data_IF_322845159738
#
_entry.id   IF_322845159738
#
_cell.length_a   1.000
_cell.length_b   1.000
_cell.length_c   1.000
_cell.angle_alpha   90.00
_cell.angle_beta   90.00
_cell.angle_gamma   90.00
#
_symmetry.space_group_name_H-M   'P 1'
#
loop_
_entity.id
_entity.type
_entity.pdbx_description
1 polymer ?
#
# COMPACT_ATOMS: atom_id res chain seq x y z
N UNK A 1 -5.28 -19.33 3.51
CA UNK A 1 -5.54 -20.41 3.90
C UNK A 1 -4.45 -21.17 4.57
N UNK A 2 -4.25 -20.71 5.45
CA UNK A 2 -3.42 -21.90 6.90
C UNK A 2 -3.59 -23.26 6.82
N UNK A 3 -2.58 -23.89 6.01
CA UNK A 3 -2.54 -25.74 5.92
C UNK A 3 -2.59 -26.14 7.56
N UNK A 4 -3.37 -27.13 7.81
CA UNK A 4 -3.46 -27.63 9.14
C UNK A 4 -1.89 -28.02 10.32
N UNK A 5 -0.71 -28.25 9.10
CA UNK A 5 0.45 -28.40 9.67
C UNK A 5 1.11 -26.84 9.84
N UNK A 6 0.46 -25.84 9.98
CA UNK A 6 1.15 -24.87 9.91
C UNK A 6 2.02 -24.23 9.29
N UNK A 7 2.06 -24.63 7.86
CA UNK A 7 2.33 -24.18 6.65
C UNK A 7 1.80 -22.92 5.73
N UNK A 8 2.27 -21.91 6.06
CA UNK A 8 1.77 -20.49 5.12
C UNK A 8 2.33 -20.51 4.34
N UNK A 9 2.22 -19.02 3.35
CA UNK A 9 2.45 -18.59 2.27
C UNK A 9 4.35 -18.34 2.16
N UNK A 10 4.58 -18.10 2.75
CA UNK A 10 6.05 -18.05 2.69
C UNK A 10 6.81 -19.26 2.80
N UNK A 11 6.29 -20.35 3.71
CA UNK A 11 7.26 -21.90 3.51
C UNK A 11 7.51 -22.63 2.06
N UNK A 12 6.26 -22.35 1.08
CA UNK A 12 5.99 -23.05 -0.12
C UNK A 12 6.98 -22.14 -1.09
N UNK A 13 6.28 -21.02 -0.98
CA UNK A 13 6.93 -19.94 -1.73
C UNK A 13 8.51 -20.15 -1.80
N UNK A 14 9.33 -20.15 -0.32
CA UNK A 14 10.36 -20.45 -0.32
C UNK A 14 10.54 -21.81 -0.99
N UNK A 15 10.27 -22.54 -0.71
CA UNK A 15 10.53 -24.26 -1.53
C UNK A 15 10.35 -23.54 -2.85
N UNK A 16 9.57 -23.40 -2.91
CA UNK A 16 9.67 -23.20 -4.99
C UNK A 16 10.87 -22.30 -5.38
N UNK A 17 10.93 -21.08 -4.53
CA UNK A 17 12.24 -20.12 -5.06
C UNK A 17 13.55 -21.34 -5.18
N UNK A 18 13.59 -22.45 -4.09
CA UNK A 18 14.43 -23.07 -4.01
C UNK A 18 14.74 -24.42 -5.52
N UNK A 19 13.61 -24.88 -5.92
CA UNK A 19 13.07 -25.41 -6.74
C UNK A 19 14.11 -25.03 -8.27
N UNK A 20 14.46 -23.58 -8.30
CA UNK A 20 15.30 -22.50 -9.34
C UNK A 20 14.01 -22.40 -10.37
N UNK A 21 12.72 -22.36 -10.13
CA UNK A 21 11.81 -22.59 -10.92
C UNK A 21 11.90 -21.85 -12.42
N UNK A 22 11.67 -22.53 -13.46
CA UNK A 22 11.94 -21.36 -14.98
C UNK A 22 10.10 -21.61 -15.20
N UNK A 23 10.00 -20.07 -15.35
CA UNK A 23 8.56 -19.89 -15.48
C UNK A 23 8.48 -19.83 -17.16
N UNK A 24 7.42 -20.76 -17.33
CA UNK A 24 6.91 -21.39 -19.11
C UNK A 24 6.34 -20.27 -19.90
N UNK A 25 7.04 -18.58 -19.96
CA UNK A 25 5.91 -17.72 -20.83
C UNK A 25 7.18 -17.11 -21.63
N UNK A 26 6.50 -16.50 -22.30
CA UNK A 26 7.82 -15.00 -23.32
C UNK A 26 7.39 -13.96 -22.62
N UNK A 27 6.60 -13.51 -21.59
CA UNK A 27 7.09 -12.29 -21.07
C UNK A 27 6.19 -12.51 -19.62
N UNK A 28 6.85 -11.61 -18.19
CA UNK A 28 5.78 -12.02 -17.24
C UNK A 28 5.57 -10.15 -16.75
N UNK A 29 4.82 -9.48 -16.38
CA UNK A 29 3.97 -8.01 -15.58
C UNK A 29 4.69 -8.56 -14.62
N UNK A 30 4.68 -7.68 -13.83
CA UNK A 30 5.22 -7.51 -12.38
C UNK A 30 5.00 -5.92 -12.09
N UNK A 31 3.50 -6.09 -11.26
CA UNK A 31 3.16 -4.68 -11.02
C UNK A 31 3.26 -4.75 -9.32
N UNK A 32 3.31 -3.12 -8.90
CA UNK A 32 3.67 -3.00 -7.94
C UNK A 32 5.47 -3.01 -7.36
N UNK A 33 6.46 -3.15 -8.03
CA UNK A 33 7.62 -3.51 -8.21
C UNK A 33 7.98 -2.86 -6.67
N UNK A 34 8.11 -2.03 -6.83
CA UNK A 34 8.04 -0.73 -5.14
C UNK A 34 8.04 -1.82 -4.13
N UNK A 35 7.16 -2.64 -3.90
CA UNK A 35 6.91 -3.02 -2.60
C UNK A 35 6.96 -4.71 -3.02
N UNK A 36 8.02 -5.01 -3.99
CA UNK A 36 7.90 -6.07 -4.18
C UNK A 36 8.89 -7.07 -3.02
N UNK A 37 8.60 -8.52 -3.31
CA UNK A 37 8.89 -9.78 -1.73
C UNK A 37 10.28 -9.76 -2.43
N UNK A 38 11.18 -9.97 -1.71
CA UNK A 38 12.77 -9.93 -2.16
C UNK A 38 12.49 -11.72 -2.60
N UNK A 39 11.99 -12.79 -2.45
CA UNK A 39 12.33 -13.91 -2.89
C UNK A 39 11.84 -14.12 -3.94
N UNK A 40 10.52 -13.42 -4.62
CA UNK A 40 9.60 -13.05 -5.33
C UNK A 40 11.00 -12.93 -6.89
N UNK A 41 11.33 -11.15 -6.18
CA UNK A 41 12.34 -10.68 -7.37
C UNK A 41 13.55 -11.40 -7.82
N UNK A 42 13.61 -12.44 -6.41
CA UNK A 42 15.13 -13.24 -6.65
C UNK A 42 14.47 -14.33 -7.60
N UNK A 43 13.27 -14.93 -7.63
CA UNK A 43 13.11 -15.90 -8.47
C UNK A 43 12.74 -15.22 -10.21
N UNK A 44 12.36 -14.07 -10.30
CA UNK A 44 12.09 -12.81 -11.22
C UNK A 44 13.52 -13.00 -12.31
N UNK A 45 14.53 -12.22 -11.43
CA UNK A 45 15.96 -12.14 -11.83
C UNK A 45 16.64 -13.24 -12.58
N UNK A 46 16.36 -14.48 -12.03
CA UNK A 46 16.89 -15.57 -12.56
C UNK A 46 16.24 -16.05 -13.96
N UNK A 47 15.05 -15.86 -14.37
CA UNK A 47 14.73 -15.98 -15.82
C UNK A 47 15.38 -15.49 -16.93
N UNK A 48 15.85 -16.86 -17.50
CA UNK A 48 16.48 -16.42 -18.64
C UNK A 48 16.14 -16.28 -19.95
N UNK A 49 15.09 -17.40 -19.90
CA UNK A 49 13.93 -16.96 -21.61
C UNK A 49 12.84 -16.68 -21.48
N UNK A 50 12.62 -15.29 -20.81
CA UNK A 50 11.26 -14.97 -20.57
C UNK A 50 11.59 -13.32 -20.00
N UNK A 51 11.08 -12.36 -20.68
CA UNK A 51 11.08 -11.17 -20.62
C UNK A 51 10.32 -10.94 -19.62
N UNK A 52 10.51 -10.14 -18.18
CA UNK A 52 9.84 -9.47 -17.25
C UNK A 52 9.99 -7.86 -17.24
N UNK A 53 8.76 -7.51 -17.20
CA UNK A 53 8.39 -6.06 -17.20
C UNK A 53 8.38 -5.44 -15.94
N UNK A 54 8.58 -4.77 -15.30
CA UNK A 54 8.36 -4.35 -14.02
C UNK A 54 7.33 -3.05 -13.90
N UNK A 55 6.20 -2.76 -13.37
CA UNK A 55 5.32 -1.29 -13.38
C UNK A 55 5.27 -1.18 -11.59
N UNK A 56 5.51 -0.08 -11.53
CA UNK A 56 5.34 0.36 -10.04
C UNK A 56 5.71 2.11 -10.26
N UNK A 57 5.69 2.53 -9.00
CA UNK A 57 6.27 4.12 -8.61
C UNK A 57 7.05 3.60 -7.62
N UNK A 58 8.82 4.23 -7.77
CA UNK A 58 9.59 3.47 -6.63
C UNK A 58 9.28 4.91 -5.40
N UNK A 59 8.64 6.13 -5.58
CA UNK A 59 7.95 6.82 -4.47
C UNK A 59 6.73 6.52 -3.63
N UNK A 60 5.72 5.18 -4.08
CA UNK A 60 5.02 4.98 -3.27
C UNK A 60 5.49 3.72 -2.44
N UNK A 61 6.46 3.07 -2.71
CA UNK A 61 7.10 2.30 -1.61
C UNK A 61 6.82 2.72 0.15
N UNK A 62 5.43 2.40 0.73
CA UNK A 62 5.21 2.46 2.19
C UNK A 62 5.04 0.98 2.70
N UNK A 63 5.81 -0.16 2.06
CA UNK A 63 5.49 -1.27 3.04
C UNK A 63 7.39 -2.18 3.26
N UNK A 64 8.14 -0.99 3.30
CA UNK A 64 10.08 -1.34 3.76
C UNK A 64 9.60 -1.99 5.34
N UNK A 65 8.79 -1.89 6.07
CA UNK A 65 8.78 -2.31 7.43
C UNK A 65 8.27 -3.83 7.05
N UNK A 66 8.15 -4.64 6.33
CA UNK A 66 7.55 -5.53 5.52
C UNK A 66 8.80 -6.58 5.25
N UNK A 67 9.80 -5.33 5.15
CA UNK A 67 11.22 -6.19 4.15
C UNK A 67 11.20 -6.31 2.24
N UNK A 68 10.10 -5.09 2.53
CA UNK A 68 10.03 -5.27 0.54
C UNK A 68 11.05 -4.51 0.39
N UNK A 69 11.92 -4.75 -0.76
CA UNK A 69 12.44 -4.17 -1.59
C UNK A 69 12.08 -3.02 -2.92
N UNK A 70 12.59 -2.16 -2.75
CA UNK A 70 11.98 -1.10 -3.88
C UNK A 70 13.23 -1.73 -5.32
N UNK A 71 12.69 -3.11 -5.83
CA UNK A 71 13.00 -2.79 -7.43
C UNK A 71 13.15 -2.05 -8.43
N UNK A 72 12.37 -1.19 -8.28
CA UNK A 72 12.74 0.18 -9.13
C UNK A 72 13.78 0.36 -9.41
N UNK A 73 14.66 0.54 -7.97
CA UNK A 73 15.52 1.78 -7.69
C UNK A 73 16.99 0.47 -8.13
N UNK A 74 17.03 -0.92 -7.59
CA UNK A 74 17.75 -1.39 -7.85
C UNK A 74 18.41 -2.47 -8.83
N UNK A 75 17.04 -2.43 -9.54
CA UNK A 75 17.39 -2.82 -11.21
C UNK A 75 18.37 -2.09 -11.93
N UNK A 76 18.99 -3.10 -12.87
CA UNK A 76 20.15 -2.14 -14.04
C UNK A 76 19.47 -2.11 -14.94
N UNK A 77 17.67 -1.85 -15.31
CA UNK A 77 17.19 -1.97 -16.46
C UNK A 77 16.62 -0.80 -17.06
N UNK A 78 16.72 -0.73 -18.57
CA UNK A 78 16.03 0.62 -19.06
C UNK A 78 14.97 1.12 -18.05
N UNK A 79 14.60 1.94 -18.74
CA UNK A 79 13.27 2.59 -17.96
C UNK A 79 12.70 3.88 -18.44
N UNK A 80 11.25 3.37 -18.48
CA UNK A 80 10.37 4.26 -19.27
C UNK A 80 9.02 4.92 -18.21
N UNK A 81 9.35 6.54 -18.60
CA UNK A 81 8.14 7.08 -17.30
C UNK A 81 6.97 7.78 -18.05
N UNK A 82 5.88 7.30 -17.46
CA UNK A 82 4.45 7.95 -17.24
C UNK A 82 4.33 8.76 -16.84
N UNK A 83 4.48 10.16 -17.19
CA UNK A 83 4.57 11.46 -16.29
C UNK A 83 2.73 12.00 -16.23
N UNK A 84 2.11 11.72 -17.25
CA UNK A 84 0.43 12.34 -17.23
C UNK A 84 -0.17 11.46 -16.35
N UNK A 85 -0.86 11.86 -15.46
CA UNK A 85 -1.74 11.36 -14.46
C UNK A 85 -3.07 12.02 -15.38
N UNK A 86 -3.87 10.57 -15.57
CA UNK A 86 -5.25 10.43 -15.76
C UNK A 86 -6.27 10.43 -14.76
N UNK A 87 -6.07 10.71 -13.40
CA UNK A 87 -6.73 11.14 -12.31
C UNK A 87 -7.60 12.40 -12.04
N UNK A 88 -6.39 13.17 -11.83
CA UNK A 88 -6.63 14.26 -11.94
C UNK A 88 -5.80 15.73 -12.44
N UNK A 89 -6.09 16.69 -12.15
CA UNK A 89 -5.42 17.68 -13.47
C UNK A 89 -4.34 18.41 -12.87
N UNK A 90 -3.95 20.07 -13.03
CA UNK A 90 -2.95 20.53 -12.72
C UNK A 90 -2.37 20.46 -11.45
N UNK A 91 -4.04 21.40 -10.86
CA UNK A 91 -3.81 21.49 -9.18
C UNK A 91 -3.22 20.68 -8.47
N UNK A 92 -3.54 19.41 -8.60
CA UNK A 92 -2.65 18.70 -7.78
C UNK A 92 -1.32 17.93 -8.42
N UNK A 93 -1.33 18.24 -9.45
CA UNK A 93 0.03 17.66 -10.08
C UNK A 93 1.18 18.60 -9.38
N UNK A 94 0.87 19.93 -9.33
CA UNK A 94 1.75 21.20 -8.63
C UNK A 94 2.28 20.85 -7.24
N UNK A 95 1.16 20.44 -6.04
CA UNK A 95 0.94 20.08 -5.02
C UNK A 95 1.86 19.12 -5.04
N UNK A 96 1.91 17.64 -5.58
CA UNK A 96 2.38 16.13 -5.58
C UNK A 96 3.98 16.53 -6.28
N UNK A 97 4.35 17.40 -7.09
CA UNK A 97 5.55 17.71 -7.49
C UNK A 97 6.39 18.36 -6.35
N UNK A 98 5.74 19.36 -5.74
CA UNK A 98 6.74 20.19 -4.83
C UNK A 98 6.77 19.54 -3.84
N UNK A 99 5.75 18.26 -3.23
CA UNK A 99 6.77 16.82 -2.57
C UNK A 99 7.58 15.95 -3.33
N UNK A 100 7.12 15.70 -4.29
CA UNK A 100 8.81 14.92 -4.93
C UNK A 100 9.55 15.36 -5.36
N UNK A 101 9.65 16.83 -5.54
CA UNK A 101 10.96 17.40 -5.44
C UNK A 101 11.61 17.37 -4.26
N UNK A 102 11.28 17.70 -3.24
CA UNK A 102 11.63 17.62 -1.94
C UNK A 102 12.19 15.88 -1.64
N UNK A 103 11.62 14.59 -2.46
CA UNK A 103 12.71 13.65 -2.54
C UNK A 103 13.27 13.15 -3.78
N UNK A 104 13.73 14.29 -4.29
CA UNK A 104 14.94 14.38 -5.40
C UNK A 104 14.50 14.11 -6.58
N UNK A 105 13.21 14.00 -7.27
CA UNK A 105 12.14 13.83 -8.39
C UNK A 105 12.52 14.77 -8.99
N UNK A 106 13.32 14.43 -10.67
CA UNK A 106 13.74 15.20 -11.66
C UNK A 106 12.92 15.55 -12.46
N UNK A 107 11.68 14.54 -13.12
CA UNK A 107 10.97 14.32 -13.96
C UNK A 107 9.50 14.72 -13.20
N UNK A 108 8.89 15.58 -13.69
CA UNK A 108 7.69 16.66 -12.99
C UNK A 108 6.57 14.89 -13.24
N UNK A 109 5.74 15.56 -12.51
CA UNK A 109 3.85 14.71 -12.73
C UNK A 109 3.02 15.75 -13.84
N UNK A 110 2.71 15.04 -14.66
CA UNK A 110 1.84 16.08 -15.28
C UNK A 110 0.17 16.01 -15.52
N UNK A 111 -0.57 17.04 -14.45
CA UNK A 111 -2.10 17.11 -14.45
C UNK A 111 -2.64 16.70 -16.07
N UNK A 112 -3.68 15.71 -15.91
CA UNK A 112 -4.54 15.68 -17.19
C UNK A 112 -4.86 17.10 -17.66
N UNK A 113 -4.80 18.11 -18.61
CA UNK A 113 -5.97 18.93 -19.06
C UNK A 113 -7.57 19.03 -18.85
N UNK A 114 -7.76 17.30 -19.55
CA UNK A 114 -9.43 16.81 -19.41
C UNK A 114 -9.51 17.22 -18.23
N UNK A 115 -9.10 17.26 -16.85
CA UNK A 115 -9.68 16.79 -15.37
C UNK A 115 -9.69 18.02 -14.61
N UNK A 116 -10.78 18.34 -13.90
CA UNK A 116 -11.06 19.42 -13.45
C UNK A 116 -10.87 19.03 -11.94
N UNK A 117 -9.66 19.64 -11.29
CA UNK A 117 -9.03 19.18 -9.85
C UNK A 117 -8.79 20.33 -8.83
N UNK A 118 -9.24 20.45 -7.92
CA UNK A 118 -8.82 21.98 -6.54
C UNK A 118 -8.16 20.97 -5.59
N UNK A 119 -7.38 21.92 -5.39
CA UNK A 119 -6.60 21.87 -4.18
C UNK A 119 -6.87 23.19 -2.93
N UNK A 120 -7.69 23.01 -1.64
CA UNK A 120 -8.18 23.73 -0.62
C UNK A 120 -7.23 23.94 0.19
N UNK A 121 -6.59 24.97 0.90
CA UNK A 121 -5.29 24.61 2.11
C UNK A 121 -6.36 25.65 3.28
N UNK A 122 -7.39 25.56 3.08
CA UNK A 122 -8.79 25.93 4.02
C UNK A 122 -9.66 24.91 5.52
N UNK A 123 -9.96 25.61 6.49
CA UNK A 123 -11.11 24.90 7.17
C UNK A 123 -11.96 24.46 6.19
N UNK A 124 -12.33 23.20 6.16
CA UNK A 124 -13.12 22.39 5.11
C UNK A 124 -14.99 22.46 5.84
N UNK A 125 -15.37 22.82 4.67
CA UNK A 125 -17.02 23.68 5.34
C UNK A 125 -17.82 22.93 4.28
N UNK A 126 -17.19 22.01 3.62
CA UNK A 126 -17.99 21.03 2.67
C UNK A 126 -17.63 19.62 3.24
N UNK A 127 -18.80 18.49 2.61
CA UNK A 127 -18.45 17.21 2.87
C UNK A 127 -17.79 16.56 2.65
N UNK A 128 -17.44 15.62 2.60
CA UNK A 128 -16.48 15.07 1.58
C UNK A 128 -16.35 13.45 2.05
N UNK A 129 -16.49 12.62 1.10
CA UNK A 129 -16.45 11.14 0.61
C UNK A 129 -15.46 10.14 0.75
N UNK A 130 -13.71 11.16 1.70
CA UNK A 130 -12.84 10.32 1.85
C UNK A 130 -12.39 11.07 2.98
N UNK A 131 -11.72 10.57 3.88
CA UNK A 131 -11.06 11.43 5.01
C UNK A 131 -9.75 10.44 5.68
N UNK A 132 -8.76 10.79 4.84
CA UNK A 132 -7.46 10.19 4.91
C UNK A 132 -6.84 10.82 6.78
N UNK A 133 -6.70 10.09 8.07
CA UNK A 133 -6.34 10.19 9.07
C UNK A 133 -5.20 9.84 8.77
N UNK A 134 -4.02 10.84 9.94
CA UNK A 134 -2.55 10.13 10.04
C UNK A 134 -2.52 9.02 11.28
N UNK A 135 -4.04 8.86 12.13
CA UNK A 135 -3.73 8.18 13.28
C UNK A 135 -4.85 7.36 13.23
N UNK A 136 -5.27 6.50 13.46
CA UNK A 136 -6.53 5.63 14.14
C UNK A 136 -7.49 6.22 15.12
N UNK A 137 -6.81 6.90 15.99
CA UNK A 137 -7.75 7.86 17.32
C UNK A 137 -8.48 8.50 16.56
N UNK A 138 -7.55 9.62 15.34
CA UNK A 138 -8.65 10.78 14.90
C UNK A 138 -9.55 9.63 14.23
N UNK A 139 -9.33 9.01 13.31
CA UNK A 139 -10.53 8.24 12.29
C UNK A 139 -11.56 7.45 13.11
N UNK A 140 -11.13 7.30 14.67
CA UNK A 140 -12.01 6.87 15.42
C UNK A 140 -12.59 7.67 15.54
N UNK A 141 -12.42 8.66 15.93
CA UNK A 141 -12.82 10.14 16.57
C UNK A 141 -14.09 10.58 15.35
N UNK A 142 -13.49 10.79 14.33
CA UNK A 142 -14.45 11.18 12.37
C UNK A 142 -15.65 10.60 12.46
N UNK A 143 -15.61 9.21 12.98
CA UNK A 143 -16.25 8.01 12.76
C UNK A 143 -17.30 8.04 13.29
N UNK A 144 -16.75 8.19 14.91
CA UNK A 144 -18.22 8.18 15.84
C UNK A 144 -18.67 9.70 15.69
N UNK A 145 -18.14 10.77 15.81
CA UNK A 145 -18.94 11.80 15.26
C UNK A 145 -19.67 12.13 14.04
N UNK A 146 -19.42 11.70 13.36
CA UNK A 146 -20.11 11.09 12.11
C UNK A 146 -21.63 10.30 12.52
N UNK A 147 -21.38 9.12 13.06
CA UNK A 147 -22.91 8.11 13.93
C UNK A 147 -23.35 8.95 14.32
N UNK A 148 -22.81 9.83 15.88
CA UNK A 148 -23.93 10.87 16.58
C UNK A 148 -24.81 11.79 15.46
N UNK A 149 -24.27 12.16 14.24
CA UNK A 149 -25.16 13.50 13.56
C UNK A 149 -25.93 12.49 12.71
N UNK A 150 -26.08 10.78 12.64
CA UNK A 150 -26.10 10.43 11.47
C UNK A 150 -26.10 10.15 10.16
N UNK A 151 -24.85 10.49 10.40
CA UNK A 151 -24.12 10.11 8.53
C UNK A 151 -24.06 8.66 8.54
N UNK A 152 -24.11 8.27 7.18
CA UNK A 152 -23.43 7.18 6.73
C UNK A 152 -22.12 7.30 6.35
N UNK A 153 -21.87 7.05 7.61
CA UNK A 153 -19.82 6.66 7.80
C UNK A 153 -19.15 4.76 7.59
N UNK A 154 -17.86 4.38 7.36
CA UNK A 154 -17.45 3.65 7.09
C UNK A 154 -15.55 4.08 7.62
N UNK A 155 -15.33 2.87 8.39
CA UNK A 155 -14.05 3.24 8.54
C UNK A 155 -13.31 1.65 7.81
N UNK A 156 -12.57 2.31 7.01
CA UNK A 156 -11.79 0.57 6.49
C UNK A 156 -10.67 0.52 7.88
N UNK A 157 -10.92 -0.82 8.87
CA UNK A 157 -10.05 -1.58 9.79
C UNK A 157 -10.13 -2.90 9.70
N UNK A 158 -9.64 -3.69 10.26
CA UNK A 158 -9.63 -5.10 10.83
C UNK A 158 -10.41 -5.04 11.75
N UNK A 159 -11.81 -5.21 11.79
CA UNK A 159 -13.28 -5.29 12.32
C UNK A 159 -13.10 -6.15 13.41
N UNK A 160 -12.42 -7.39 13.25
CA UNK A 160 -12.36 -8.59 13.90
C UNK A 160 -10.71 -8.51 15.25
N UNK A 161 -9.76 -7.62 14.83
CA UNK A 161 -8.66 -7.74 15.56
C UNK A 161 -9.20 -6.13 16.76
N UNK A 162 -10.09 -5.26 16.08
CA UNK A 162 -10.34 -4.12 16.57
C UNK A 162 -11.00 -4.48 18.16
N UNK A 163 -12.24 -5.53 17.99
CA UNK A 163 -13.15 -6.44 18.71
C UNK A 163 -12.19 -7.65 20.16
N UNK A 164 -11.58 -8.01 19.23
CA UNK A 164 -10.87 -8.56 20.08
C UNK A 164 -10.06 -7.99 21.03
N UNK A 165 -9.47 -6.77 20.94
CA UNK A 165 -8.57 -5.37 21.25
C UNK A 165 -9.69 -5.20 22.14
N UNK A 166 -10.94 -4.37 21.96
CA UNK A 166 -11.74 -3.80 23.09
C UNK A 166 -12.31 -5.18 23.79
N UNK A 167 -12.58 -6.42 23.29
CA UNK A 167 -12.75 -7.56 24.53
C UNK A 167 -11.51 -7.94 25.48
N UNK A 168 -10.55 -8.27 24.89
CA UNK A 168 -9.27 -8.01 25.72
C UNK A 168 -8.97 -6.74 26.65
N UNK A 169 -9.48 -5.83 26.32
CA UNK A 169 -9.26 -4.48 27.30
C UNK A 169 -9.86 -5.23 28.39
N UNK A 170 -11.34 -4.78 28.10
CA UNK A 170 -12.36 -5.30 29.11
C UNK A 170 -12.01 -6.21 30.11
N UNK A 171 -11.68 -7.00 29.38
CA UNK A 171 -11.31 -8.28 30.16
C UNK A 171 -10.16 -7.90 31.38
N UNK A 172 -9.35 -7.49 31.08
CA UNK A 172 -8.09 -6.62 31.33
C UNK A 172 -8.30 -5.63 33.02
N UNK A 173 -9.79 -5.14 32.21
CA UNK A 173 -9.74 -4.12 33.49
C UNK A 173 -10.87 -4.19 34.31
N UNK A 174 -11.54 -5.95 34.28
CA UNK A 174 -11.88 -6.94 35.15
C UNK A 174 -11.10 -7.55 36.19
N UNK A 175 -9.77 -7.55 35.97
CA UNK A 175 -8.75 -8.37 36.04
C UNK A 175 -8.52 -9.70 35.49
N UNK A 176 -9.32 -10.18 34.29
CA UNK A 176 -9.23 -11.16 33.78
C UNK A 176 -7.83 -11.29 32.95
N UNK A 177 -7.31 -12.27 32.75
CA UNK A 177 -6.15 -12.47 32.09
C UNK A 177 -6.43 -12.77 30.79
N UNK A 178 -5.88 -12.34 29.62
CA UNK A 178 -5.97 -12.24 28.00
C UNK A 178 -5.06 -13.03 27.83
N UNK A 179 -5.00 -13.78 26.79
CA UNK A 179 -3.95 -14.48 25.81
C UNK A 179 -3.73 -14.31 24.73
N UNK A 180 -5.09 -13.78 23.97
CA UNK A 180 -5.21 -14.06 22.20
C UNK A 180 -5.83 -12.24 21.94
N UNK A 181 -4.51 -11.70 22.06
CA UNK A 181 -4.59 -10.56 21.82
C UNK A 181 -3.65 -10.33 20.43
N UNK A 182 -4.51 -9.80 19.20
CA UNK A 182 -3.64 -10.28 17.84
C UNK A 182 -2.35 -8.76 18.09
N UNK A 183 -1.29 -9.06 18.02
CA UNK A 183 -0.32 -8.01 17.95
C UNK A 183 -0.86 -7.13 16.46
#
# INVERSE_FOLDING_TARGET
PSHQAGIGHDIYLKLWALSEPNIPADYVLFDEAQDADPLMLGILLRQKSTQVIYVGDAHQQIYAWRGAVNAMQQLPLPESRLTTSFRFGEAIADVANALLGGLNETVPLLGNPNQKSSVVNKPHTKMRDAILCRTNARAMELLLAGLVHGDKVSLQADHQKLNRFVDAASLLKQGKRVTDVPE
#
